data_IF_009524694477
#
_entry.id   IF_009524694477
#
_cell.length_a   1.000
_cell.length_b   1.000
_cell.length_c   1.000
_cell.angle_alpha   90.00
_cell.angle_beta   90.00
_cell.angle_gamma   90.00
#
_symmetry.space_group_name_H-M   'P 1'
#
loop_
_entity.id
_entity.type
_entity.pdbx_description
1 polymer ?
#
# COMPACT_ATOMS: atom_id res chain seq x y z
N UNK A 1 16.44 43.34 -0.51
CA UNK A 1 14.76 42.93 -0.27
C UNK A 1 14.28 41.76 -2.06
N UNK A 2 15.19 42.04 -2.71
CA UNK A 2 15.04 40.84 -3.66
C UNK A 2 15.89 39.00 -3.23
N UNK A 3 16.78 39.37 -2.46
CA UNK A 3 17.06 38.35 -2.09
C UNK A 3 16.80 37.24 -1.20
N UNK A 4 15.89 37.82 -0.04
CA UNK A 4 15.20 36.87 0.86
C UNK A 4 14.14 36.20 -0.38
N UNK A 5 13.50 36.51 -0.74
CA UNK A 5 11.97 36.24 -1.52
C UNK A 5 12.74 35.15 -2.34
N UNK A 6 13.81 35.31 -3.49
CA UNK A 6 14.39 34.25 -4.09
C UNK A 6 14.64 32.98 -3.18
N UNK A 7 14.98 33.26 -1.57
CA UNK A 7 15.70 32.33 -1.23
C UNK A 7 14.44 31.35 -0.36
N UNK A 8 13.52 32.34 0.04
CA UNK A 8 12.15 31.58 0.11
C UNK A 8 11.50 30.87 -0.89
N UNK A 9 11.27 31.32 -1.89
CA UNK A 9 10.75 30.60 -3.09
C UNK A 9 11.36 29.18 -3.56
N UNK A 10 12.91 29.77 -3.12
CA UNK A 10 14.34 27.85 -3.51
C UNK A 10 13.73 27.10 -2.26
N UNK A 11 13.67 27.52 -1.28
CA UNK A 11 13.22 26.77 -0.08
C UNK A 11 11.75 26.22 0.25
N UNK A 12 10.91 26.55 -0.56
CA UNK A 12 9.48 26.62 -0.78
C UNK A 12 9.87 25.59 -1.93
N UNK A 13 10.35 25.59 -3.16
CA UNK A 13 10.39 24.35 -3.78
C UNK A 13 11.64 22.83 -3.56
N UNK A 14 12.37 23.50 -3.00
CA UNK A 14 12.88 21.97 -2.45
C UNK A 14 12.07 21.09 -1.31
N UNK A 15 10.85 22.08 -0.56
CA UNK A 15 10.14 21.19 0.13
C UNK A 15 9.25 20.94 -0.09
N UNK A 16 8.79 21.05 -1.52
CA UNK A 16 7.91 20.42 -2.38
C UNK A 16 8.32 19.37 -2.95
N UNK A 17 9.22 19.21 -3.40
CA UNK A 17 9.74 17.95 -3.91
C UNK A 17 9.93 16.34 -3.27
N UNK A 18 9.87 16.75 -1.65
CA UNK A 18 9.98 15.57 -0.67
C UNK A 18 8.14 14.76 -0.72
N UNK A 19 7.45 15.45 -0.63
CA UNK A 19 6.23 14.72 -0.78
C UNK A 19 5.67 13.76 -1.93
N UNK A 20 6.30 13.47 -2.84
CA UNK A 20 5.90 13.01 -4.07
C UNK A 20 6.52 11.73 -4.53
N UNK A 21 6.47 10.51 -3.38
CA UNK A 21 6.95 9.15 -3.37
C UNK A 21 6.11 7.69 -3.37
N UNK A 22 4.86 8.53 -2.59
CA UNK A 22 3.99 7.17 -2.03
C UNK A 22 3.28 6.28 -3.54
N UNK A 23 4.39 5.54 -3.67
CA UNK A 23 3.90 4.58 -4.83
C UNK A 23 2.51 3.61 -4.25
N UNK A 24 1.61 4.12 -2.73
CA UNK A 24 0.79 3.42 -2.47
C UNK A 24 -0.50 3.82 -3.13
N UNK A 25 -1.92 3.11 -3.35
CA UNK A 25 -2.98 3.50 -3.87
C UNK A 25 -2.79 3.61 -5.08
N UNK A 26 -2.08 3.13 -6.37
CA UNK A 26 -2.11 3.51 -7.52
C UNK A 26 -2.57 2.26 -8.45
N UNK A 27 -3.63 2.22 -9.05
CA UNK A 27 -4.15 2.00 -9.71
C UNK A 27 -4.26 2.23 -11.27
N UNK A 28 -4.81 1.20 -12.20
CA UNK A 28 -5.25 1.78 -13.63
C UNK A 28 -6.71 2.39 -13.66
N UNK A 29 -6.85 3.49 -14.51
CA UNK A 29 -7.82 3.84 -14.63
C UNK A 29 -9.09 3.16 -14.72
N UNK A 30 -10.20 3.17 -14.45
CA UNK A 30 -11.33 2.47 -14.02
C UNK A 30 -11.44 1.37 -12.93
N UNK A 31 -10.47 1.06 -12.57
CA UNK A 31 -10.63 0.48 -11.37
C UNK A 31 -11.25 -0.46 -10.52
N UNK A 32 -12.33 0.61 -10.15
CA UNK A 32 -13.69 0.67 -9.70
C UNK A 32 -14.71 -0.28 -10.14
N UNK A 33 -14.73 -0.77 -11.32
CA UNK A 33 -15.32 -1.84 -11.79
C UNK A 33 -15.09 -3.14 -11.06
N UNK A 34 -13.58 -3.48 -10.35
CA UNK A 34 -13.55 -4.63 -10.32
C UNK A 34 -13.56 -4.68 -8.34
N UNK A 35 -14.24 -3.37 -7.72
CA UNK A 35 -14.31 -3.53 -6.36
C UNK A 35 -16.32 -3.36 -5.82
N UNK A 36 -16.24 -4.41 -5.24
CA UNK A 36 -17.99 -4.28 -5.06
C UNK A 36 -18.31 -3.36 -4.47
N UNK A 37 -17.70 -2.18 -3.89
CA UNK A 37 -18.23 -0.80 -3.02
C UNK A 37 -17.77 0.26 -4.26
N UNK A 38 -19.00 1.31 -3.71
CA UNK A 38 -18.45 2.73 -4.28
C UNK A 38 -17.40 3.72 -3.85
N UNK A 39 -16.92 2.50 -2.36
CA UNK A 39 -15.84 4.12 -1.37
C UNK A 39 -14.66 3.46 -1.53
N UNK A 40 -13.52 3.33 -1.63
CA UNK A 40 -12.00 2.73 -1.27
C UNK A 40 -11.71 3.65 -0.07
N UNK A 41 -11.17 2.55 0.78
CA UNK A 41 -10.65 3.02 2.02
C UNK A 41 -9.07 3.24 2.28
N UNK A 42 -8.41 3.97 2.11
CA UNK A 42 -6.93 4.13 2.35
C UNK A 42 -5.91 4.05 3.42
N UNK A 43 -6.70 4.00 4.52
CA UNK A 43 -5.63 3.81 5.73
C UNK A 43 -4.77 3.13 5.86
N UNK A 44 -4.61 1.72 4.62
CA UNK A 44 -3.36 0.42 5.27
C UNK A 44 -2.41 1.65 4.80
N UNK A 45 -1.27 1.23 6.01
CA UNK A 45 -0.41 1.81 5.96
C UNK A 45 1.08 0.89 6.12
N UNK A 46 1.97 0.61 5.19
CA UNK A 46 3.40 -0.39 5.90
C UNK A 46 4.29 0.36 6.55
N UNK A 47 3.71 1.81 7.43
CA UNK A 47 4.61 2.11 8.73
C UNK A 47 4.27 0.83 9.88
N UNK A 48 6.25 0.79 10.16
CA UNK A 48 6.05 -0.39 11.50
C UNK A 48 5.31 -1.91 10.75
N UNK A 49 5.66 -2.20 9.73
CA UNK A 49 5.00 -3.10 9.06
C UNK A 49 6.86 -4.14 8.80
N UNK A 50 7.01 -5.04 8.96
CA UNK A 50 7.90 -6.07 8.05
C UNK A 50 7.54 -6.39 7.03
N UNK A 51 8.78 -6.84 6.19
CA UNK A 51 8.38 -7.15 4.81
C UNK A 51 7.41 -8.16 4.91
N UNK A 52 6.60 -8.24 3.93
CA UNK A 52 5.00 -9.18 3.98
C UNK A 52 4.02 -8.75 2.98
N UNK A 53 3.09 -9.34 2.70
CA UNK A 53 1.80 -9.60 1.80
C UNK A 53 0.36 -9.16 3.10
N UNK A 54 -0.23 -8.53 2.82
CA UNK A 54 -1.14 -8.08 3.86
C UNK A 54 -2.79 -7.92 3.28
N UNK A 55 -3.28 -8.49 3.76
CA UNK A 55 -5.13 -8.62 3.31
C UNK A 55 -5.33 -7.46 4.04
N UNK A 56 -6.08 -6.12 3.48
CA UNK A 56 -6.82 -5.47 3.70
C UNK A 56 -8.43 -5.34 3.76
N UNK A 57 -8.28 -5.59 5.34
CA UNK A 57 -9.85 -5.50 6.14
C UNK A 57 -10.68 -4.50 5.75
N UNK A 58 -9.88 -3.28 6.03
CA UNK A 58 -11.15 -2.21 5.55
C UNK A 58 -11.83 -2.26 4.37
N UNK A 59 -11.02 -3.09 3.26
CA UNK A 59 -10.95 -3.70 1.63
C UNK A 59 -11.58 -4.78 1.68
N UNK A 60 -12.46 -5.50 2.74
CA UNK A 60 -13.09 -6.79 2.12
C UNK A 60 -12.42 -7.83 1.81
N UNK A 61 -10.84 -7.70 1.67
CA UNK A 61 -9.26 -8.07 1.30
C UNK A 61 -9.56 -8.31 -0.29
N UNK A 62 -10.65 -7.38 -0.70
CA UNK A 62 -10.21 -7.54 -2.27
C UNK A 62 -8.93 -6.53 -2.88
N UNK A 63 -8.67 -5.93 -2.12
CA UNK A 63 -6.88 -5.55 -2.07
C UNK A 63 -6.18 -5.95 -1.16
N UNK A 64 -5.23 -5.93 -1.43
CA UNK A 64 -4.05 -6.56 -0.60
C UNK A 64 -2.56 -5.62 -0.56
N UNK A 65 -1.52 -5.70 -0.02
CA UNK A 65 -0.18 -5.22 -0.06
C UNK A 65 0.24 -5.44 0.50
N UNK A 66 1.45 -5.03 -0.33
CA UNK A 66 3.16 -5.49 -0.61
C UNK A 66 3.89 -4.29 0.62
N UNK A 67 4.17 -4.67 1.82
CA UNK A 67 5.57 -3.65 2.43
C UNK A 67 6.78 -4.49 1.89
N UNK A 68 7.51 -3.31 0.89
CA UNK A 68 9.11 -4.25 0.52
C UNK A 68 10.22 -3.30 1.20
N UNK A 69 11.20 -3.89 1.84
CA UNK A 69 12.29 -2.73 2.18
C UNK A 69 13.38 -2.54 1.05
N UNK A 70 13.18 -1.54 0.48
CA UNK A 70 14.37 -1.29 -0.02
C UNK A 70 15.69 -0.75 0.42
N UNK A 71 16.75 -1.45 0.08
CA UNK A 71 17.80 -1.24 1.02
C UNK A 71 18.63 -0.07 -0.01
N UNK A 72 19.51 0.95 0.75
CA UNK A 72 20.49 2.11 0.69
C UNK A 72 21.92 1.29 0.08
N UNK A 73 22.54 1.69 -0.29
CA UNK A 73 23.54 1.64 -1.16
C UNK A 73 24.80 1.15 0.21
N UNK A 74 24.86 1.75 1.37
CA UNK A 74 25.17 0.80 2.36
C UNK A 74 24.41 -0.55 3.15
N UNK A 75 23.66 -0.63 2.64
CA UNK A 75 22.95 -1.85 2.60
C UNK A 75 21.50 -1.71 4.02
N UNK A 76 21.58 -0.74 4.81
CA UNK A 76 20.64 -0.13 5.76
C UNK A 76 19.16 -0.45 4.62
N UNK A 77 17.82 -0.75 5.64
CA UNK A 77 16.82 -0.30 4.66
C UNK A 77 16.67 1.58 4.76
N UNK A 78 16.28 1.81 3.65
CA UNK A 78 16.62 3.03 3.17
C UNK A 78 14.89 3.27 3.36
N UNK A 79 13.90 3.05 2.67
CA UNK A 79 12.39 3.13 2.96
C UNK A 79 11.62 2.06 2.73
N UNK A 80 10.38 1.38 3.06
CA UNK A 80 9.39 0.73 2.93
C UNK A 80 8.91 1.56 1.47
N UNK A 81 8.66 0.40 0.60
CA UNK A 81 8.09 0.03 -0.35
C UNK A 81 6.49 0.25 -0.41
N UNK A 82 5.43 0.55 -0.75
CA UNK A 82 4.00 -0.01 -0.33
C UNK A 82 3.35 0.03 -1.84
N UNK A 83 3.67 -1.00 -1.92
CA UNK A 83 2.42 -1.39 -3.06
C UNK A 83 0.63 -2.28 -3.27
N UNK A 84 -0.21 -1.87 -3.32
CA UNK A 84 -1.44 -2.14 -3.85
C UNK A 84 -1.61 -3.12 -4.63
N UNK A 85 -2.44 -4.22 -4.56
CA UNK A 85 -3.25 -4.98 -5.87
C UNK A 85 -4.58 -5.26 -5.74
N UNK A 86 -5.32 -5.72 -6.90
CA UNK A 86 -6.90 -5.31 -6.35
C UNK A 86 -6.84 -7.07 -6.86
N UNK A 87 -7.72 -8.00 -6.22
CA UNK A 87 -7.72 -9.14 -6.48
C UNK A 87 -9.11 -9.32 -7.68
N UNK A 88 -9.11 -9.22 -9.01
CA UNK A 88 -10.01 -9.66 -9.66
C UNK A 88 -10.99 -10.71 -9.60
N UNK A 89 -12.44 -10.40 -10.17
CA UNK A 89 -13.60 -10.86 -10.08
C UNK A 89 -14.31 -11.06 -8.80
N UNK A 90 -14.91 -11.99 -7.87
CA UNK A 90 -15.09 -11.98 -7.04
C UNK A 90 -14.42 -12.54 -5.86
N UNK A 91 -12.86 -13.11 -5.96
CA UNK A 91 -11.79 -13.53 -5.57
C UNK A 91 -11.79 -12.54 -3.88
N UNK A 92 -10.92 -12.71 -2.91
CA UNK A 92 -10.24 -11.85 -2.03
C UNK A 92 -8.73 -12.65 -1.59
N UNK A 93 -8.20 -11.71 -0.93
CA UNK A 93 -6.94 -12.26 -0.81
C UNK A 93 -6.59 -12.96 0.67
N UNK A 94 -6.47 -14.08 0.45
CA UNK A 94 -6.01 -15.78 1.26
C UNK A 94 -4.55 -14.98 1.91
N UNK A 95 -4.70 -14.23 2.95
CA UNK A 95 -3.91 -14.56 3.76
C UNK A 95 -2.83 -15.91 4.69
N UNK A 96 -3.47 -16.46 4.30
CA UNK A 96 -2.23 -18.34 4.61
C UNK A 96 -1.65 -18.48 3.18
N UNK A 97 -1.99 -18.52 2.34
CA UNK A 97 -1.05 -18.94 0.90
C UNK A 97 -0.92 -17.74 0.04
N UNK A 98 -0.83 -16.49 0.48
CA UNK A 98 -0.74 -15.17 -0.67
C UNK A 98 -0.92 -15.56 -1.80
N UNK A 99 -2.69 -15.50 -1.97
CA UNK A 99 -2.83 -15.68 -3.33
C UNK A 99 -4.45 -15.02 -2.88
N UNK A 100 -4.95 -14.58 -4.57
CA UNK A 100 -6.50 -14.90 -4.81
C UNK A 100 -7.23 -15.76 -4.43
N UNK A 101 -7.89 -16.24 -3.60
CA UNK A 101 -8.87 -16.98 -3.51
C UNK A 101 -10.51 -16.81 -3.59
N UNK A 102 -11.21 -18.02 -3.93
CA UNK A 102 -12.39 -16.95 -3.96
C UNK A 102 -13.34 -16.94 -2.69
N UNK A 103 -14.02 -16.85 -1.92
CA UNK A 103 -14.19 -16.19 -0.23
C UNK A 103 -14.63 -17.47 0.08
N UNK A 104 -15.39 -18.03 -0.10
CA UNK A 104 -15.51 -19.20 0.43
C UNK A 104 -14.31 -20.84 0.96
N UNK A 105 -13.36 -20.65 0.13
CA UNK A 105 -12.07 -21.67 0.21
C UNK A 105 -11.11 -20.73 0.68
N UNK A 106 -10.90 -19.05 0.86
CA UNK A 106 -10.55 -18.27 1.29
C UNK A 106 -9.79 -18.47 2.75
N UNK A 107 -8.80 -18.07 3.80
CA UNK A 107 -8.97 -18.02 5.15
C UNK A 107 -9.80 -16.57 5.62
N UNK A 108 -10.46 -16.81 6.72
CA UNK A 108 -11.78 -15.44 7.19
C UNK A 108 -10.55 -14.45 6.91
N UNK A 109 -11.05 -13.77 6.01
CA UNK A 109 -10.82 -11.70 5.89
C UNK A 109 -10.64 -11.23 7.22
N UNK A 110 -11.59 -11.20 8.12
CA UNK A 110 -11.41 -10.70 9.09
C UNK A 110 -10.53 -11.33 10.29
N UNK A 111 -10.03 -12.36 10.17
CA UNK A 111 -8.96 -13.10 10.95
C UNK A 111 -7.45 -12.59 9.87
N UNK A 112 -7.44 -12.24 8.95
CA UNK A 112 -6.43 -12.74 8.05
C UNK A 112 -5.17 -11.81 9.18
N UNK A 113 -5.54 -10.46 9.75
CA UNK A 113 -4.37 -9.88 10.58
C UNK A 113 -3.78 -10.98 11.54
N UNK A 114 -4.23 -11.93 11.89
CA UNK A 114 -3.61 -13.20 12.77
C UNK A 114 -2.43 -13.46 12.16
N UNK A 115 -2.16 -13.74 11.22
CA UNK A 115 -1.40 -14.25 10.07
C UNK A 115 0.15 -12.97 9.63
N UNK A 116 -0.25 -11.87 9.99
CA UNK A 116 0.33 -10.91 9.43
C UNK A 116 1.58 -11.11 9.36
N UNK A 117 2.45 -11.96 10.62
CA UNK A 117 3.53 -12.48 11.36
C UNK A 117 4.14 -13.72 11.22
N UNK A 118 3.35 -14.36 10.12
CA UNK A 118 3.49 -15.68 9.55
C UNK A 118 4.55 -15.40 8.57
N UNK A 119 5.33 -14.96 7.55
CA UNK A 119 5.52 -14.98 6.76
C UNK A 119 7.05 -13.73 6.77
#
# INVERSE_FOLDING_TARGET
MPRVALTLLLVMMSLGVLAATQMAWQFPDQYEYLLPRSELVTSFSCENRPYGYYADVDNDCKIYHICYPVKGFSGEIAKIQHYSFICNNDNIFDQRYLVCSQSENAFPCNEAPSLYKMF
#
